data_IF_230782471182
#
_entry.id   IF_230782471182
#
_cell.length_a   1.000
_cell.length_b   1.000
_cell.length_c   1.000
_cell.angle_alpha   90.00
_cell.angle_beta   90.00
_cell.angle_gamma   90.00
#
_symmetry.space_group_name_H-M   'P 1'
#
loop_
_entity.id
_entity.type
_entity.pdbx_description
1 polymer ?
#
# COMPACT_ATOMS: atom_id res chain seq x y z
N UNK A 1 37.23 31.40 32.75
CA UNK A 1 36.06 32.04 32.89
C UNK A 1 35.35 30.24 32.95
N UNK A 2 34.96 29.65 31.69
CA UNK A 2 34.92 27.91 32.10
C UNK A 2 35.44 26.95 32.21
N UNK A 3 36.48 26.61 32.90
CA UNK A 3 37.15 25.94 33.87
C UNK A 3 36.95 26.56 34.74
N UNK A 4 36.59 27.33 35.56
CA UNK A 4 36.21 28.14 36.70
C UNK A 4 34.99 27.82 37.68
N UNK A 5 34.04 26.92 36.67
CA UNK A 5 32.96 26.29 37.33
C UNK A 5 32.64 24.70 36.70
N UNK A 6 32.22 23.84 37.88
CA UNK A 6 32.67 22.64 37.61
C UNK A 6 31.21 22.17 36.39
N UNK A 7 30.26 23.07 36.59
CA UNK A 7 28.59 22.18 36.07
C UNK A 7 28.98 22.88 34.65
N UNK A 8 29.43 24.29 34.41
CA UNK A 8 30.24 24.65 32.91
C UNK A 8 31.07 23.80 32.26
N UNK A 9 31.79 23.47 32.82
CA UNK A 9 33.14 22.78 32.45
C UNK A 9 32.79 21.07 32.26
N UNK A 10 31.94 20.61 33.10
CA UNK A 10 30.91 19.31 32.20
C UNK A 10 30.34 19.25 30.97
N UNK A 11 29.51 20.38 30.97
CA UNK A 11 28.67 20.44 29.58
C UNK A 11 29.76 20.38 28.65
N UNK A 12 31.05 21.31 28.44
CA UNK A 12 31.93 21.14 27.13
C UNK A 12 32.64 20.35 27.32
N UNK A 13 33.10 19.63 28.33
CA UNK A 13 33.88 18.50 28.68
C UNK A 13 32.75 16.86 27.48
N UNK A 14 31.43 17.03 27.36
CA UNK A 14 30.57 16.52 27.07
C UNK A 14 30.48 16.60 25.46
N UNK A 15 30.81 18.09 25.00
CA UNK A 15 31.39 17.99 23.31
C UNK A 15 32.91 17.95 23.23
N UNK A 16 33.95 17.96 23.70
CA UNK A 16 35.15 17.70 23.39
C UNK A 16 35.29 15.70 23.42
N UNK A 17 34.90 15.32 24.43
CA UNK A 17 34.22 13.75 24.48
C UNK A 17 33.45 13.32 23.38
N UNK A 18 32.57 13.92 22.97
CA UNK A 18 31.88 13.49 21.21
C UNK A 18 32.90 14.13 20.18
N UNK A 19 33.55 14.89 19.98
CA UNK A 19 34.62 15.40 18.98
C UNK A 19 35.92 14.18 19.09
N UNK A 20 35.92 13.60 20.16
CA UNK A 20 37.25 12.68 20.28
C UNK A 20 36.67 11.18 19.66
N UNK A 21 34.98 11.08 19.79
CA UNK A 21 34.48 9.75 19.31
C UNK A 21 34.25 9.82 18.17
N UNK A 22 34.20 11.05 17.60
CA UNK A 22 33.70 10.78 15.95
C UNK A 22 34.77 11.71 15.23
N UNK A 23 35.97 11.84 15.71
CA UNK A 23 37.47 12.80 14.90
C UNK A 23 38.27 12.05 15.35
N UNK A 24 38.12 11.57 16.67
CA UNK A 24 39.48 10.75 17.15
C UNK A 24 40.46 12.07 18.27
N UNK A 25 40.13 13.49 18.18
CA UNK A 25 40.84 14.39 18.65
C UNK A 25 40.79 15.26 19.76
N UNK A 26 41.45 15.93 20.42
CA UNK A 26 40.43 15.96 21.91
C UNK A 26 41.54 16.96 22.67
N UNK A 27 41.36 18.30 22.69
CA UNK A 27 42.12 19.56 23.55
C UNK A 27 42.74 18.49 24.67
N UNK A 28 44.28 18.96 24.97
CA UNK A 28 44.81 18.12 26.21
C UNK A 28 44.24 18.21 27.09
N UNK A 29 43.97 20.11 27.53
CA UNK A 29 43.08 20.50 29.27
C UNK A 29 42.00 19.62 29.24
N UNK A 30 41.18 18.97 28.17
CA UNK A 30 39.93 18.28 28.39
C UNK A 30 39.92 16.67 28.97
N UNK A 31 41.59 16.65 28.83
CA UNK A 31 41.98 15.17 29.25
C UNK A 31 42.05 15.80 31.02
N UNK A 32 42.93 16.67 30.60
CA UNK A 32 42.94 16.95 32.68
C UNK A 32 41.48 17.65 33.09
N UNK A 33 40.29 17.90 32.90
CA UNK A 33 39.19 18.61 33.30
C UNK A 33 38.61 16.88 33.39
N UNK A 34 38.84 15.57 32.08
CA UNK A 34 37.64 14.51 32.81
C UNK A 34 38.73 14.17 34.27
N UNK A 35 40.27 14.21 34.24
CA UNK A 35 40.72 13.35 34.74
C UNK A 35 40.52 13.72 36.44
N UNK A 36 40.40 15.31 36.50
CA UNK A 36 39.91 15.97 37.81
C UNK A 36 38.66 15.36 38.11
N UNK A 37 37.74 15.76 37.28
CA UNK A 37 36.40 15.46 37.34
C UNK A 37 35.69 13.69 37.81
N UNK A 38 36.76 12.46 37.51
CA UNK A 38 36.99 11.39 37.86
C UNK A 38 37.04 11.51 39.37
N UNK A 39 37.80 11.48 39.89
CA UNK A 39 38.57 12.44 41.06
C UNK A 39 38.10 13.09 42.22
N UNK A 40 37.29 14.30 41.57
CA UNK A 40 35.72 14.90 42.29
C UNK A 40 34.92 14.09 42.70
N UNK A 41 34.73 13.85 44.02
CA UNK A 41 33.17 12.90 44.95
C UNK A 41 32.16 14.11 44.54
N UNK A 42 32.29 15.15 44.31
CA UNK A 42 30.69 15.84 43.74
C UNK A 42 30.20 15.31 41.61
N UNK A 43 31.55 15.45 40.98
CA UNK A 43 31.51 15.47 40.01
C UNK A 43 31.99 14.05 39.10
N UNK A 44 32.24 13.58 39.75
CA UNK A 44 32.56 11.92 39.36
C UNK A 44 31.15 11.05 39.36
N UNK A 45 29.62 11.00 39.45
CA UNK A 45 28.61 10.41 39.64
C UNK A 45 27.72 11.53 38.43
N UNK A 46 27.66 12.58 37.83
CA UNK A 46 27.96 13.21 36.47
C UNK A 46 28.56 13.31 35.44
N UNK A 47 29.84 12.86 36.14
CA UNK A 47 30.79 12.49 34.26
C UNK A 47 30.13 10.78 34.66
N UNK A 48 30.12 9.87 35.35
CA UNK A 48 29.41 8.78 35.26
C UNK A 48 28.63 8.59 34.23
N UNK A 49 27.20 8.99 34.82
CA UNK A 49 26.11 9.32 33.74
C UNK A 49 26.25 10.10 32.30
N UNK A 50 27.07 10.92 32.53
CA UNK A 50 27.50 11.57 31.24
C UNK A 50 27.95 10.85 30.10
N UNK A 51 28.61 9.93 30.66
CA UNK A 51 29.81 8.54 29.90
C UNK A 51 29.01 7.82 29.23
N UNK A 52 28.19 7.83 30.46
CA UNK A 52 27.19 6.06 29.92
C UNK A 52 26.50 6.32 28.75
N UNK A 53 25.54 7.93 29.14
CA UNK A 53 25.02 8.84 27.86
C UNK A 53 26.12 8.13 26.30
N UNK A 54 27.27 9.11 26.71
CA UNK A 54 27.82 9.51 24.96
C UNK A 54 28.68 7.94 24.55
N UNK A 55 29.32 6.77 25.35
CA UNK A 55 29.34 5.18 25.00
C UNK A 55 28.21 3.94 25.25
N UNK A 56 27.12 4.58 25.15
CA UNK A 56 26.30 3.63 25.24
C UNK A 56 26.32 2.94 23.83
N UNK A 57 26.67 1.50 24.08
CA UNK A 57 26.69 0.96 22.32
C UNK A 57 25.26 0.73 22.27
N UNK A 58 25.31 0.98 21.16
CA UNK A 58 24.00 0.49 20.14
C UNK A 58 23.63 -1.50 20.26
N UNK A 59 22.33 -1.18 21.26
CA UNK A 59 22.34 -2.78 21.54
C UNK A 59 21.30 -3.00 20.78
N UNK A 60 21.58 -3.70 19.29
CA UNK A 60 21.05 -4.39 18.23
C UNK A 60 20.72 -5.65 19.40
N UNK A 61 19.77 -5.55 20.05
CA UNK A 61 19.27 -6.74 21.02
C UNK A 61 18.32 -7.54 19.65
N UNK A 62 18.71 -8.72 19.29
CA UNK A 62 18.03 -9.73 18.46
C UNK A 62 17.09 -10.18 19.37
N UNK A 63 15.52 -10.71 18.82
CA UNK A 63 14.90 -11.86 19.36
C UNK A 63 15.48 -12.78 20.03
N UNK A 64 15.58 -14.08 20.95
CA UNK A 64 16.15 -15.66 20.86
C UNK A 64 14.93 -16.27 20.09
N UNK A 65 15.36 -17.00 19.58
CA UNK A 65 14.92 -18.07 18.39
C UNK A 65 13.52 -18.64 19.02
N UNK A 66 13.21 -18.90 20.31
CA UNK A 66 12.29 -19.57 21.21
C UNK A 66 11.45 -18.79 21.42
N UNK A 67 11.77 -17.31 21.51
CA UNK A 67 11.16 -16.45 21.77
C UNK A 67 9.96 -16.08 20.76
N UNK A 68 10.78 -15.91 19.33
CA UNK A 68 10.54 -15.25 18.14
C UNK A 68 9.24 -16.19 17.94
N UNK A 69 9.79 -17.59 17.98
CA UNK A 69 8.66 -18.68 17.95
C UNK A 69 7.36 -18.37 18.28
N UNK A 70 7.56 -18.68 19.67
CA UNK A 70 6.15 -18.25 20.24
C UNK A 70 5.71 -16.66 19.92
N UNK A 71 5.96 -15.40 19.49
CA UNK A 71 5.55 -14.30 19.37
C UNK A 71 4.73 -14.72 18.24
N UNK A 72 5.78 -14.94 17.17
CA UNK A 72 4.72 -14.90 15.67
C UNK A 72 4.27 -16.00 15.29
N UNK A 73 4.96 -17.18 15.45
CA UNK A 73 4.37 -18.71 15.12
C UNK A 73 2.85 -19.51 16.06
N UNK A 74 2.13 -19.93 15.51
CA UNK A 74 1.22 -20.98 16.26
C UNK A 74 1.51 -22.74 15.27
N UNK A 75 2.07 -23.23 16.37
CA UNK A 75 2.17 -24.95 15.11
C UNK A 75 3.22 -24.88 14.03
N UNK A 76 4.35 -23.96 14.29
CA UNK A 76 5.52 -23.52 13.29
C UNK A 76 4.51 -22.94 12.11
N UNK A 77 3.92 -22.49 12.11
CA UNK A 77 2.99 -21.95 11.23
C UNK A 77 2.92 -20.15 11.38
N UNK A 78 3.42 -19.76 10.45
CA UNK A 78 3.49 -18.17 10.36
C UNK A 78 2.44 -17.45 9.97
N UNK A 79 1.57 -16.96 10.26
CA UNK A 79 0.53 -16.44 9.06
C UNK A 79 0.76 -14.88 8.85
N UNK A 80 0.55 -14.44 7.65
CA UNK A 80 0.71 -13.43 7.24
C UNK A 80 -0.42 -12.62 6.42
N UNK A 81 -0.36 -11.19 6.27
CA UNK A 81 -1.20 -10.71 4.77
C UNK A 81 0.29 -9.53 3.95
N UNK A 82 -0.13 -9.13 3.22
CA UNK A 82 1.01 -8.44 2.04
C UNK A 82 1.42 -7.45 3.29
N UNK A 83 0.64 -6.60 3.45
CA UNK A 83 0.68 -5.61 4.56
C UNK A 83 1.43 -6.01 5.87
N UNK A 84 1.53 -6.90 6.37
CA UNK A 84 2.05 -7.50 7.26
C UNK A 84 4.10 -7.78 7.12
N UNK A 85 4.25 -8.46 5.62
CA UNK A 85 5.35 -8.33 4.89
C UNK A 85 5.79 -7.09 4.63
N UNK A 86 5.32 -6.55 3.85
CA UNK A 86 5.54 -4.83 3.42
C UNK A 86 6.15 -4.22 4.77
N UNK A 87 5.14 -4.20 5.70
CA UNK A 87 5.70 -3.61 7.18
C UNK A 87 7.22 -3.85 7.81
N UNK A 88 7.39 -5.35 7.50
CA UNK A 88 8.55 -6.03 7.93
C UNK A 88 9.75 -5.84 7.40
N UNK A 89 9.64 -5.34 6.39
CA UNK A 89 10.68 -4.79 5.11
C UNK A 89 10.89 -3.87 5.22
N UNK A 90 10.01 -2.88 5.14
CA UNK A 90 10.43 -1.28 5.97
C UNK A 90 10.54 -1.05 6.93
N UNK A 91 10.17 -1.88 8.11
CA UNK A 91 10.78 -1.64 9.43
C UNK A 91 10.92 -3.03 10.18
N UNK A 92 11.68 -3.65 10.49
CA UNK A 92 11.45 -5.28 11.51
C UNK A 92 10.93 -4.27 12.66
N UNK A 93 11.74 -3.46 13.54
CA UNK A 93 11.01 -2.72 14.77
C UNK A 93 9.46 -2.25 14.66
N UNK A 94 8.73 -1.72 13.81
CA UNK A 94 7.41 -1.77 13.64
C UNK A 94 6.90 -2.72 13.36
N UNK A 95 7.14 -3.76 12.70
CA UNK A 95 6.53 -4.71 12.57
C UNK A 95 6.58 -5.70 14.04
N UNK A 96 7.39 -5.73 14.62
CA UNK A 96 7.90 -6.33 16.07
C UNK A 96 6.43 -5.48 17.20
N UNK A 97 6.37 -4.23 17.31
CA UNK A 97 5.63 -3.85 17.79
C UNK A 97 3.87 -3.48 17.45
N UNK A 98 3.91 -3.67 16.32
CA UNK A 98 2.30 -3.84 16.02
C UNK A 98 1.81 -5.65 15.71
N UNK A 99 2.78 -6.43 15.70
CA UNK A 99 2.29 -7.45 15.00
C UNK A 99 3.23 -8.65 16.28
N UNK A 100 4.06 -8.38 17.47
CA UNK A 100 4.44 -9.08 18.34
C UNK A 100 3.99 -8.56 19.62
N UNK A 101 4.34 -6.97 19.82
CA UNK A 101 3.55 -6.55 21.11
C UNK A 101 2.35 -6.20 20.93
N UNK A 102 1.55 -6.22 19.60
CA UNK A 102 0.34 -5.97 19.66
C UNK A 102 -0.19 -4.05 20.15
N UNK A 103 0.91 -3.70 20.33
CA UNK A 103 0.77 -1.84 20.47
C UNK A 103 -0.17 -1.09 19.19
N UNK A 104 -1.65 -0.98 19.94
CA UNK A 104 -2.63 -0.36 19.51
C UNK A 104 -2.39 1.31 19.74
N UNK A 105 -2.74 1.95 18.51
CA UNK A 105 -2.87 3.85 18.97
C UNK A 105 -3.93 3.88 20.00
N UNK A 106 -4.53 4.82 20.61
CA UNK A 106 -5.23 4.88 21.20
C UNK A 106 -6.52 5.55 20.74
N UNK A 107 -7.66 4.43 20.52
CA UNK A 107 -9.36 5.15 19.78
C UNK A 107 -9.02 6.20 19.45
N UNK A 108 -9.08 7.47 19.03
CA UNK A 108 -10.06 8.88 19.16
C UNK A 108 -11.53 8.75 17.98
N UNK A 109 -12.47 8.97 18.92
CA UNK A 109 -13.50 9.16 18.32
C UNK A 109 -13.76 10.22 16.95
N UNK A 110 -12.95 10.15 16.02
CA UNK A 110 -12.86 10.91 15.33
C UNK A 110 -12.67 9.86 13.60
N UNK A 111 -13.25 10.96 12.79
CA UNK A 111 -13.43 9.65 11.13
C UNK A 111 -11.98 9.84 10.52
N UNK A 112 -11.69 8.95 10.49
CA UNK A 112 -10.30 8.38 9.72
C UNK A 112 -9.91 8.79 8.54
N UNK A 113 -8.67 8.64 8.03
CA UNK A 113 -8.26 8.56 6.52
C UNK A 113 -8.93 7.05 6.26
N UNK A 114 -8.32 6.13 6.74
CA UNK A 114 -9.15 5.07 6.95
C UNK A 114 -9.98 4.72 6.49
N UNK A 115 -11.13 4.93 7.25
CA UNK A 115 -12.70 4.66 7.49
C UNK A 115 -13.12 5.60 5.50
N UNK A 116 -12.45 6.50 5.00
CA UNK A 116 -12.84 7.04 4.19
C UNK A 116 -12.24 6.10 2.86
N UNK A 117 -11.44 5.22 2.82
CA UNK A 117 -11.03 4.09 1.77
C UNK A 117 -11.97 3.30 1.93
N UNK A 118 -12.34 2.30 3.45
CA UNK A 118 -13.12 1.33 3.58
C UNK A 118 -14.43 1.80 3.14
N UNK A 119 -15.09 2.51 3.69
CA UNK A 119 -16.40 3.24 2.68
C UNK A 119 -16.66 3.32 1.08
N UNK A 120 -15.10 4.00 0.33
CA UNK A 120 -15.18 3.68 -1.14
C UNK A 120 -14.91 2.23 -1.89
N UNK A 121 -14.20 1.66 -1.02
CA UNK A 121 -13.94 0.23 -1.10
C UNK A 121 -15.51 -0.10 -1.12
N UNK A 122 -15.66 -0.24 -0.24
CA UNK A 122 -17.54 -1.37 0.05
C UNK A 122 -18.70 -0.43 -0.79
N UNK A 123 -18.54 0.56 -1.56
CA UNK A 123 -19.34 1.32 -2.61
C UNK A 123 -18.58 0.71 -4.02
N UNK A 124 -17.69 0.73 -4.22
CA UNK A 124 -16.87 0.22 -5.33
C UNK A 124 -17.20 -1.23 -5.79
N UNK A 125 -17.00 -2.17 -4.99
CA UNK A 125 -17.78 -3.82 -4.35
C UNK A 125 -19.42 -3.81 -4.59
N UNK A 126 -20.33 -3.32 -3.99
CA UNK A 126 -21.32 -3.25 -3.85
C UNK A 126 -21.75 -2.43 -4.92
N UNK A 127 -21.69 -1.67 -5.83
CA UNK A 127 -21.82 -1.25 -7.11
C UNK A 127 -21.62 -2.55 -7.81
N UNK A 128 -20.10 -2.36 -8.08
CA UNK A 128 -19.77 -3.91 -9.26
C UNK A 128 -20.86 -4.94 -8.97
N UNK A 129 -20.78 -5.71 -7.81
CA UNK A 129 -21.24 -6.60 -7.47
C UNK A 129 -22.75 -6.57 -8.32
N UNK A 130 -23.81 -5.66 -7.80
CA UNK A 130 -24.77 -5.15 -8.19
C UNK A 130 -24.89 -5.19 -9.94
N UNK A 131 -23.83 -4.46 -10.51
CA UNK A 131 -23.79 -4.06 -12.03
C UNK A 131 -23.83 -5.95 -12.69
N UNK A 132 -22.66 -6.77 -12.23
CA UNK A 132 -22.51 -8.38 -12.18
C UNK A 132 -24.04 -8.71 -12.17
N UNK A 133 -24.68 -9.03 -11.56
CA UNK A 133 -26.10 -9.50 -10.96
C UNK A 133 -27.00 -8.94 -11.66
N UNK A 134 -27.23 -7.80 -11.40
CA UNK A 134 -28.39 -7.24 -12.24
C UNK A 134 -28.10 -6.50 -13.88
N UNK A 135 -27.50 -6.25 -14.12
CA UNK A 135 -26.77 -5.99 -15.34
C UNK A 135 -25.88 -6.83 -16.57
N UNK A 136 -25.79 -8.16 -15.59
CA UNK A 136 -24.84 -9.00 -16.30
C UNK A 136 -23.62 -8.34 -16.83
N UNK A 137 -22.81 -7.60 -15.89
CA UNK A 137 -21.36 -6.99 -16.30
C UNK A 137 -22.14 -5.38 -17.64
N UNK A 138 -23.39 -4.74 -17.87
CA UNK A 138 -23.30 -4.07 -18.59
C UNK A 138 -22.90 -2.52 -17.49
N UNK A 139 -21.99 -2.29 -17.45
CA UNK A 139 -22.03 -0.87 -16.83
C UNK A 139 -22.07 0.26 -17.35
N UNK A 140 -22.92 0.50 -18.36
CA UNK A 140 -22.91 1.47 -19.37
C UNK A 140 -24.77 1.59 -19.00
N UNK A 141 -25.20 0.61 -18.96
CA UNK A 141 -26.55 0.43 -18.81
C UNK A 141 -26.98 0.39 -17.20
N UNK A 142 -26.05 0.20 -15.80
CA UNK A 142 -26.27 0.59 -14.87
C UNK A 142 -25.92 1.80 -14.48
N UNK A 143 -25.67 2.69 -15.18
CA UNK A 143 -24.92 4.13 -15.07
C UNK A 143 -25.87 5.06 -14.74
N UNK A 144 -27.34 5.08 -15.57
CA UNK A 144 -28.42 5.74 -15.30
C UNK A 144 -28.89 5.51 -13.82
N UNK A 145 -28.59 4.38 -13.12
CA UNK A 145 -29.26 4.30 -11.76
C UNK A 145 -28.24 4.38 -10.71
N UNK A 146 -27.10 4.55 -11.30
CA UNK A 146 -25.79 4.85 -9.93
C UNK A 146 -25.86 5.69 -8.67
N UNK A 147 -26.47 6.93 -9.46
CA UNK A 147 -26.45 8.12 -8.40
C UNK A 147 -27.79 7.19 -6.78
N UNK A 148 -28.88 6.70 -7.44
CA UNK A 148 -29.46 5.72 -6.36
C UNK A 148 -28.60 4.99 -5.88
N UNK A 149 -28.52 3.94 -6.41
CA UNK A 149 -27.61 2.95 -6.08
C UNK A 149 -26.38 3.26 -5.10
N UNK A 150 -25.55 4.11 -5.43
CA UNK A 150 -24.82 4.93 -4.21
C UNK A 150 -24.83 5.37 -3.23
N UNK A 151 -25.88 5.87 -3.06
CA UNK A 151 -27.08 6.48 -1.64
C UNK A 151 -26.96 4.78 -0.89
N UNK A 152 -27.76 4.25 -1.53
CA UNK A 152 -28.34 3.08 -0.70
C UNK A 152 -27.61 2.31 -0.28
N UNK A 153 -26.04 2.34 -1.13
CA UNK A 153 -24.74 1.44 -0.12
C UNK A 153 -24.62 2.55 0.61
N UNK A 154 -24.49 3.90 0.42
CA UNK A 154 -23.93 4.98 1.62
C UNK A 154 -24.82 4.14 2.84
N UNK A 155 -26.17 4.05 2.40
CA UNK A 155 -27.50 4.10 3.99
C UNK A 155 -26.57 2.74 4.86
N UNK A 156 -26.54 2.06 3.88
CA UNK A 156 -25.71 0.45 4.66
C UNK A 156 -24.56 0.69 5.24
N UNK A 157 -23.83 1.18 4.52
CA UNK A 157 -22.18 1.14 4.99
C UNK A 157 -21.80 2.26 6.26
N UNK A 158 -22.46 2.93 6.25
CA UNK A 158 -22.20 3.96 7.29
C UNK A 158 -22.41 3.91 8.46
N UNK A 159 -23.21 2.74 9.04
CA UNK A 159 -23.50 2.28 10.21
C UNK A 159 -22.83 1.39 10.49
N UNK A 160 -22.31 0.89 10.17
CA UNK A 160 -20.58 -0.38 9.86
C UNK A 160 -19.32 0.82 10.31
N UNK A 161 -19.00 1.68 10.09
CA UNK A 161 -18.15 2.43 10.23
C UNK A 161 -18.30 2.69 11.88
N UNK A 162 -17.13 2.53 12.53
CA UNK A 162 -16.82 3.29 14.04
C UNK A 162 -16.73 4.47 14.00
N UNK A 163 -17.82 4.98 13.97
CA UNK A 163 -17.87 6.93 14.05
C UNK A 163 -19.15 6.81 13.92
N UNK A 164 -20.68 6.05 14.38
CA UNK A 164 -21.75 6.52 13.97
C UNK A 164 -22.22 8.09 15.11
N UNK A 165 -21.56 7.67 15.85
CA UNK A 165 -21.48 8.96 16.92
C UNK A 165 -21.54 10.45 16.04
N UNK A 166 -20.98 10.33 15.35
CA UNK A 166 -20.81 11.98 14.43
C UNK A 166 -21.49 12.06 13.36
N UNK A 167 -22.92 11.52 13.04
CA UNK A 167 -23.44 11.57 12.50
C UNK A 167 -24.59 13.24 12.30
N UNK A 168 -24.11 13.77 13.58
CA UNK A 168 -25.09 14.88 14.21
C UNK A 168 -24.26 16.10 13.45
N UNK A 169 -23.13 15.89 13.37
CA UNK A 169 -22.21 16.73 12.88
C UNK A 169 -21.69 17.57 11.42
N UNK A 170 -21.86 18.99 10.84
CA UNK A 170 -22.19 19.17 9.95
C UNK A 170 -20.57 19.21 9.19
N UNK A 171 -19.50 18.98 9.50
CA UNK A 171 -18.43 18.42 9.42
C UNK A 171 -18.56 16.60 8.77
N UNK A 172 -19.57 16.05 9.09
CA UNK A 172 -19.68 14.83 9.14
C UNK A 172 -20.03 14.24 7.68
N UNK A 173 -21.20 15.63 7.47
CA UNK A 173 -22.24 15.49 6.24
C UNK A 173 -21.77 15.82 4.98
N UNK A 174 -20.49 16.84 5.45
CA UNK A 174 -19.98 17.22 4.18
C UNK A 174 -18.41 16.07 3.94
N UNK A 175 -18.13 15.06 4.69
CA UNK A 175 -17.17 14.24 4.54
C UNK A 175 -18.04 12.65 3.88
N UNK A 176 -19.03 12.81 4.01
CA UNK A 176 -20.11 11.78 3.15
C UNK A 176 -20.62 12.32 1.91
N UNK A 177 -20.71 13.38 1.34
CA UNK A 177 -20.99 13.99 0.77
C UNK A 177 -19.45 14.12 -0.37
N UNK A 178 -18.42 14.00 0.01
CA UNK A 178 -17.01 14.06 -0.17
C UNK A 178 -16.74 12.13 -0.85
N UNK A 179 -17.36 11.59 -0.29
CA UNK A 179 -17.52 10.49 -0.39
C UNK A 179 -18.09 9.52 -1.60
N UNK A 180 -19.41 10.52 -1.62
CA UNK A 180 -20.46 10.30 -2.91
C UNK A 180 -20.04 10.73 -3.70
N UNK A 181 -19.36 12.11 -3.97
CA UNK A 181 -18.74 12.77 -5.53
C UNK A 181 -17.43 11.95 -5.80
N UNK A 182 -17.17 11.31 -5.04
CA UNK A 182 -15.68 10.47 -5.35
C UNK A 182 -16.30 8.99 -6.11
N UNK A 183 -16.99 8.67 -5.22
CA UNK A 183 -17.63 7.57 -5.67
C UNK A 183 -18.30 7.45 -7.41
N UNK A 184 -19.08 8.30 -7.27
CA UNK A 184 -19.96 8.98 -8.75
C UNK A 184 -18.80 9.09 -9.69
N UNK A 185 -17.90 10.13 -9.55
CA UNK A 185 -17.04 10.60 -10.40
C UNK A 185 -15.72 9.21 -10.60
N UNK A 186 -15.79 7.87 -9.42
CA UNK A 186 -14.77 7.19 -10.24
C UNK A 186 -16.26 6.10 -10.61
N UNK A 187 -17.14 5.97 -10.31
CA UNK A 187 -17.68 5.18 -11.13
C UNK A 187 -18.05 4.96 -12.52
N UNK A 188 -17.88 6.83 -13.15
CA UNK A 188 -18.17 7.39 -14.09
C UNK A 188 -16.88 7.09 -15.01
N UNK A 189 -15.55 7.12 -14.13
CA UNK A 189 -14.08 6.79 -14.76
C UNK A 189 -14.67 5.27 -15.22
N UNK A 190 -14.89 4.67 -14.25
CA UNK A 190 -15.08 3.12 -14.78
C UNK A 190 -15.40 2.52 -15.62
N UNK A 191 -16.78 3.12 -15.63
CA UNK A 191 -17.98 2.44 -16.56
C UNK A 191 -17.24 3.44 -17.97
N UNK A 192 -16.70 4.26 -18.09
CA UNK A 192 -16.15 4.48 -19.27
C UNK A 192 -14.96 3.73 -19.95
N UNK A 193 -14.62 3.03 -18.66
CA UNK A 193 -13.02 2.48 -19.36
C UNK A 193 -13.57 1.14 -19.81
N UNK A 194 -14.80 0.60 -18.91
CA UNK A 194 -15.56 -0.96 -19.59
C UNK A 194 -15.91 -0.66 -20.64
N UNK A 195 -16.73 0.58 -21.41
CA UNK A 195 -17.24 0.32 -22.35
C UNK A 195 -16.11 0.60 -23.74
N UNK A 196 -14.72 0.97 -23.21
CA UNK A 196 -13.63 0.63 -24.38
C UNK A 196 -12.98 -0.45 -24.01
N UNK A 197 -13.37 -1.10 -23.03
CA UNK A 197 -12.86 -2.76 -22.83
C UNK A 197 -13.29 -3.85 -23.21
N UNK A 198 -12.66 -4.95 -23.26
CA UNK A 198 -12.97 -6.20 -23.80
C UNK A 198 -12.79 -6.79 -22.27
N UNK A 199 -12.05 -6.58 -21.37
CA UNK A 199 -12.57 -7.00 -19.48
C UNK A 199 -13.04 -6.89 -18.93
N UNK A 200 -14.18 -8.03 -18.48
CA UNK A 200 -14.82 -7.37 -17.56
C UNK A 200 -15.01 -8.32 -16.20
N UNK A 201 -15.62 -7.79 -15.02
CA UNK A 201 -15.12 -8.39 -14.02
C UNK A 201 -15.44 -10.14 -13.86
N UNK A 202 -14.67 -10.49 -13.47
CA UNK A 202 -15.05 -11.71 -13.05
C UNK A 202 -15.50 -11.70 -11.34
N UNK A 203 -14.94 -10.91 -10.46
CA UNK A 203 -14.94 -10.79 -9.08
C UNK A 203 -14.82 -9.12 -8.20
N UNK A 204 -15.27 -9.36 -7.27
CA UNK A 204 -14.79 -8.12 -6.21
C UNK A 204 -14.69 -9.05 -5.09
N UNK A 205 -13.54 -8.07 -4.32
CA UNK A 205 -13.29 -8.41 -2.92
C UNK A 205 -12.86 -9.89 -2.48
N UNK A 206 -12.37 -10.69 -3.65
CA UNK A 206 -11.75 -12.13 -3.61
C UNK A 206 -11.31 -12.17 -2.70
N UNK A 207 -11.72 -12.75 -1.52
CA UNK A 207 -11.36 -13.49 -0.18
C UNK A 207 -10.25 -14.73 -0.48
N UNK A 208 -9.08 -14.64 -0.01
CA UNK A 208 -8.08 -15.92 -0.15
C UNK A 208 -7.46 -16.81 1.02
N UNK A 209 -7.07 -17.46 1.59
CA UNK A 209 -6.17 -18.26 2.73
C UNK A 209 -6.61 -18.67 3.52
N UNK A 210 -7.77 -17.86 4.22
CA UNK A 210 -8.73 -18.44 5.35
C UNK A 210 -9.12 -19.93 5.32
N UNK A 211 -9.54 -20.28 5.99
CA UNK A 211 -10.43 -21.68 5.75
C UNK A 211 -11.46 -21.79 5.54
N UNK A 212 -12.27 -20.58 5.71
CA UNK A 212 -13.21 -20.21 5.16
C UNK A 212 -13.70 -19.52 3.96
N UNK A 213 -12.22 -19.37 3.26
CA UNK A 213 -12.30 -18.60 1.56
C UNK A 213 -12.69 -19.27 0.81
N UNK A 214 -13.32 -18.94 -0.23
CA UNK A 214 -13.40 -20.18 -1.46
C UNK A 214 -12.04 -20.28 -2.01
N UNK A 215 -11.08 -19.23 -1.87
CA UNK A 215 -9.58 -19.48 -2.53
C UNK A 215 -9.02 -19.75 -1.39
N UNK A 216 -8.33 -21.08 -1.80
CA UNK A 216 -6.81 -21.51 -1.56
C UNK A 216 -5.82 -21.07 -1.67
N UNK A 217 -4.90 -20.77 -1.19
CA UNK A 217 -3.43 -20.52 -0.95
C UNK A 217 -2.92 -21.99 -0.35
N UNK A 218 -2.09 -22.90 -0.87
CA UNK A 218 -0.55 -23.01 -0.08
C UNK A 218 0.06 -22.41 0.11
N UNK A 219 0.74 -22.99 1.85
CA UNK A 219 1.49 -22.66 2.42
C UNK A 219 2.62 -22.37 1.74
N UNK A 220 3.39 -21.24 1.86
CA UNK A 220 5.30 -21.18 1.56
C UNK A 220 5.57 -21.78 2.40
N UNK A 221 6.81 -22.52 2.10
CA UNK A 221 8.11 -23.86 2.98
C UNK A 221 8.96 -22.28 3.07
N UNK A 222 8.73 -22.45 4.78
CA UNK A 222 10.63 -21.58 5.29
C UNK A 222 11.73 -22.43 5.72
N UNK A 223 12.69 -21.88 6.20
CA UNK A 223 13.68 -22.73 6.80
C UNK A 223 13.12 -23.30 8.37
N UNK A 224 13.77 -24.20 8.37
CA UNK A 224 13.85 -25.06 9.84
C UNK A 224 12.17 -25.74 9.80
N UNK A 225 11.72 -26.24 8.67
CA UNK A 225 10.62 -26.49 8.67
C UNK A 225 8.98 -26.06 9.25
N UNK A 226 9.21 -24.61 9.39
CA UNK A 226 7.86 -23.78 9.58
C UNK A 226 7.43 -23.41 8.03
N UNK A 227 5.96 -22.39 7.93
CA UNK A 227 5.79 -22.49 6.91
C UNK A 227 5.00 -20.93 7.19
N UNK A 228 4.59 -20.31 6.14
CA UNK A 228 4.18 -19.03 6.06
C UNK A 228 2.82 -19.22 5.14
N UNK A 229 1.57 -19.01 5.98
CA UNK A 229 0.68 -18.90 5.63
C UNK A 229 -0.30 -17.36 5.17
N UNK A 230 -0.46 -17.38 4.20
CA UNK A 230 -0.91 -15.93 3.67
C UNK A 230 -2.21 -15.73 3.42
N UNK A 231 -2.99 -15.00 3.71
CA UNK A 231 -4.18 -14.38 3.55
C UNK A 231 -4.68 -12.52 2.71
N UNK A 232 -5.39 -12.48 2.43
CA UNK A 232 -5.85 -11.21 1.67
C UNK A 232 -7.31 -11.04 0.98
N UNK A 233 -7.18 -10.34 0.03
CA UNK A 233 -8.28 -9.97 -0.30
C UNK A 233 -8.22 -9.03 -1.46
N UNK A 234 -8.35 -9.67 -3.01
CA UNK A 234 -8.55 -8.78 -4.47
C UNK A 234 -9.32 -8.00 -4.86
N UNK A 235 -9.51 -6.61 -4.44
CA UNK A 235 -10.48 -5.79 -4.47
C UNK A 235 -11.13 -6.05 -5.71
N UNK A 236 -10.48 -6.38 -6.80
CA UNK A 236 -11.27 -6.49 -8.50
C UNK A 236 -10.38 -7.43 -9.35
N UNK A 237 -10.89 -8.50 -10.10
CA UNK A 237 -10.38 -9.93 -11.00
C UNK A 237 -10.76 -9.45 -12.13
N UNK A 238 -10.84 -8.66 -12.94
CA UNK A 238 -11.39 -9.44 -14.59
C UNK A 238 -10.50 -9.88 -15.21
N UNK A 239 -11.55 -10.13 -16.31
CA UNK A 239 -10.83 -11.59 -17.17
C UNK A 239 -11.49 -11.17 -18.65
N UNK A 240 -10.84 -11.88 -19.41
CA UNK A 240 -10.53 -11.79 -21.08
C UNK A 240 -10.79 -13.08 -21.67
N UNK A 241 -11.27 -13.02 -22.75
CA UNK A 241 -11.25 -14.35 -23.85
C UNK A 241 -11.13 -15.53 -23.35
N UNK A 242 -12.41 -15.70 -23.07
CA UNK A 242 -12.91 -17.22 -22.39
C UNK A 242 -11.85 -17.37 -20.84
N UNK A 243 -11.35 -16.52 -20.44
CA UNK A 243 -10.18 -16.38 -19.18
C UNK A 243 -8.97 -16.70 -18.93
N UNK A 244 -8.45 -17.14 -20.69
CA UNK A 244 -7.15 -17.03 -21.21
C UNK A 244 -6.12 -15.61 -20.71
N UNK A 245 -7.28 -14.70 -20.33
CA UNK A 245 -5.83 -13.47 -19.76
C UNK A 245 -6.92 -13.03 -18.76
N UNK A 246 -6.09 -12.38 -17.40
CA UNK A 246 -6.71 -11.66 -16.63
C UNK A 246 -5.96 -10.64 -16.05
N UNK A 247 -6.57 -9.47 -15.38
CA UNK A 247 -6.27 -8.65 -14.67
C UNK A 247 -6.38 -7.92 -13.13
N UNK A 248 -5.78 -7.83 -11.85
CA UNK A 248 -6.40 -7.70 -11.11
C UNK A 248 -6.19 -6.06 -11.20
N UNK A 249 -7.05 -5.07 -10.08
CA UNK A 249 -7.56 -4.20 -9.76
C UNK A 249 -7.29 -4.14 -8.41
N UNK A 250 -6.54 -2.88 -7.64
CA UNK A 250 -6.59 -2.02 -6.57
C UNK A 250 -6.88 -0.98 -6.06
N UNK A 251 -8.33 -0.86 -5.84
CA UNK A 251 -8.34 0.45 -5.34
C UNK A 251 -7.61 1.22 -4.52
N UNK A 252 -7.11 2.78 -5.02
CA UNK A 252 -6.19 3.57 -4.01
C UNK A 252 -6.75 5.08 -4.24
N UNK A 253 -7.32 5.70 -3.18
CA UNK A 253 -7.27 6.67 -3.01
C UNK A 253 -6.00 7.64 -2.72
N UNK A 254 -5.02 7.43 -2.34
CA UNK A 254 -3.94 8.09 -2.36
C UNK A 254 -2.62 7.96 -3.80
N UNK A 255 -1.83 8.81 -4.26
CA UNK A 255 -1.39 8.44 -5.23
C UNK A 255 -0.41 7.45 -5.15
N UNK A 256 -0.34 6.41 -6.20
CA UNK A 256 0.80 5.28 -5.80
C UNK A 256 1.24 4.93 -7.46
N UNK A 257 2.41 4.62 -7.18
CA UNK A 257 3.45 3.93 -8.26
C UNK A 257 3.42 2.61 -7.99
N UNK A 258 3.95 1.47 -8.68
CA UNK A 258 4.27 0.28 -9.09
C UNK A 258 5.62 0.56 -9.36
N UNK A 259 7.02 0.20 -8.72
CA UNK A 259 8.41 0.46 -9.62
C UNK A 259 8.98 -1.18 -9.33
N UNK A 260 9.33 -1.69 -10.17
CA UNK A 260 10.11 -2.35 -9.79
C UNK A 260 11.20 -2.74 -9.23
N UNK A 261 12.03 -1.58 -8.17
CA UNK A 261 13.01 -1.91 -7.11
C UNK A 261 12.12 -1.83 -5.78
N UNK A 262 10.70 -1.79 -5.81
CA UNK A 262 10.19 -1.69 -4.54
C UNK A 262 9.70 -3.38 -4.39
N UNK A 263 9.33 -3.83 -5.58
CA UNK A 263 8.78 -5.25 -5.65
C UNK A 263 10.13 -5.68 -5.46
N UNK A 264 11.21 -5.46 -5.52
CA UNK A 264 12.19 -6.31 -5.66
C UNK A 264 12.72 -6.32 -4.14
N UNK A 265 12.72 -5.26 -3.39
CA UNK A 265 12.65 -4.96 -2.02
C UNK A 265 11.93 -5.46 -1.01
N UNK A 266 10.35 -6.29 -1.58
CA UNK A 266 9.43 -6.37 -0.72
C UNK A 266 8.81 -5.14 -0.60
N UNK A 267 8.70 -4.45 -0.46
CA UNK A 267 8.55 -2.73 -0.08
C UNK A 267 6.69 -2.60 -0.92
N UNK A 268 6.37 -3.20 -1.88
CA UNK A 268 5.33 -3.33 -2.58
C UNK A 268 4.98 -4.54 -3.24
N UNK A 269 4.03 -5.44 -3.02
CA UNK A 269 4.13 -6.95 -2.92
C UNK A 269 2.47 -7.32 -3.62
N UNK A 270 1.82 -6.29 -2.94
CA UNK A 270 -0.12 -6.77 -2.60
C UNK A 270 -0.18 -6.87 -4.20
N UNK A 271 -0.27 -6.17 -5.26
CA UNK A 271 -0.42 -6.95 -6.49
C UNK A 271 0.22 -8.01 -7.41
N UNK A 272 1.35 -8.26 -6.78
CA UNK A 272 1.73 -9.20 -7.19
C UNK A 272 1.34 -10.21 -6.56
N UNK A 273 1.22 -10.50 -5.41
CA UNK A 273 0.73 -11.66 -4.93
C UNK A 273 -0.79 -11.48 -5.24
N UNK A 274 -1.45 -10.66 -6.03
CA UNK A 274 -2.83 -11.12 -6.40
C UNK A 274 -2.84 -12.26 -7.57
N UNK A 275 -1.90 -11.30 -8.66
CA UNK A 275 -1.51 -12.29 -9.63
C UNK A 275 -1.05 -13.70 -9.34
N UNK A 276 -0.40 -13.76 -8.17
CA UNK A 276 0.51 -15.23 -7.94
C UNK A 276 -1.87 -15.84 -7.54
N UNK A 277 -2.07 -15.32 -6.53
CA UNK A 277 -3.12 -16.13 -6.20
C UNK A 277 -4.42 -16.53 -7.07
N UNK A 278 -4.03 -15.54 -8.10
CA UNK A 278 -5.15 -15.86 -9.05
C UNK A 278 -5.49 -16.89 -9.77
N UNK A 279 -3.98 -17.67 -10.21
CA UNK A 279 -3.75 -18.98 -10.45
C UNK A 279 -4.33 -20.23 -9.71
N UNK A 280 -4.88 -19.90 -8.98
CA UNK A 280 -5.43 -20.76 -7.61
C UNK A 280 -6.48 -20.80 -7.08
N UNK A 281 -7.65 -19.76 -8.16
CA UNK A 281 -9.05 -19.79 -8.28
C UNK A 281 -9.60 -20.50 -9.64
N UNK A 282 -10.39 -21.63 -9.53
CA UNK A 282 -10.84 -22.35 -10.73
C UNK A 282 -11.09 -21.27 -11.99
N UNK A 283 -11.34 -22.27 -13.08
CA UNK A 283 -11.40 -21.40 -14.61
C UNK A 283 -10.44 -20.53 -14.85
N UNK A 284 -8.96 -20.35 -14.07
CA UNK A 284 -8.13 -19.86 -14.39
C UNK A 284 -7.02 -19.87 -14.31
N UNK A 285 -6.48 -21.13 -13.84
CA UNK A 285 -5.24 -22.18 -13.72
C UNK A 285 -3.99 -21.71 -14.95
N UNK A 286 -4.76 -21.99 -15.91
CA UNK A 286 -3.72 -22.17 -17.53
C UNK A 286 -4.08 -20.25 -17.84
N UNK A 287 -4.76 -19.70 -17.03
CA UNK A 287 -4.61 -17.85 -17.67
C UNK A 287 -3.85 -17.25 -17.55
N UNK A 288 -3.09 -16.21 -18.48
CA UNK A 288 -2.35 -15.20 -18.31
C UNK A 288 -1.95 -14.11 -17.75
N UNK A 289 -1.60 -13.39 -17.11
CA UNK A 289 -2.21 -12.00 -16.62
C UNK A 289 -1.53 -10.84 -17.83
N UNK A 290 -2.47 -10.30 -18.20
CA UNK A 290 -2.21 -8.73 -18.90
C UNK A 290 -2.01 -7.76 -18.08
N UNK A 291 -2.35 -7.83 -16.87
CA UNK A 291 -1.85 -6.67 -16.09
C UNK A 291 -1.89 -7.10 -14.62
N UNK A 292 -0.91 -5.80 -13.96
CA UNK A 292 -1.50 -5.32 -12.64
C UNK A 292 -1.91 -4.08 -12.32
N UNK A 293 -2.72 -3.68 -11.70
CA UNK A 293 -3.16 -1.70 -11.72
C UNK A 293 -3.56 -1.37 -11.03
N UNK A 294 -3.16 -0.33 -10.39
CA UNK A 294 -4.24 0.32 -9.13
C UNK A 294 -4.89 1.61 -9.88
N UNK A 295 -5.96 1.51 -9.29
CA UNK A 295 -7.42 2.56 -10.17
C UNK A 295 -7.32 3.31 -8.93
N UNK A 296 -7.23 4.76 -9.39
CA UNK A 296 -7.14 5.59 -8.52
C UNK A 296 -9.12 5.96 -7.90
N UNK A 297 -8.99 6.33 -6.77
CA UNK A 297 -10.48 6.52 -6.33
C UNK A 297 -10.26 8.19 -5.61
N UNK A 298 -10.24 8.50 -6.70
CA UNK A 298 -10.41 10.10 -6.27
C UNK A 298 -11.38 11.04 -7.20
N UNK A 299 -11.89 12.51 -6.89
CA UNK A 299 -12.17 13.30 -7.57
C UNK A 299 -11.19 14.56 -7.60
N UNK A 300 -10.39 14.34 -9.14
CA UNK A 300 -9.17 15.29 -8.73
C UNK A 300 -9.94 16.86 -9.36
N UNK A 301 -9.06 18.02 -8.00
CA UNK A 301 -9.25 19.30 -8.67
C UNK A 301 -8.59 19.47 -9.77
N UNK A 302 -8.62 20.10 -10.76
CA UNK A 302 -7.89 20.65 -12.20
C UNK A 302 -7.67 22.12 -11.82
N UNK A 303 -6.45 22.19 -11.47
CA UNK A 303 -5.68 23.57 -11.24
C UNK A 303 -5.47 23.59 -12.93
N UNK A 304 -6.70 25.37 -13.18
CA UNK A 304 -6.26 25.63 -14.26
C UNK A 304 -6.15 27.33 -14.14
N UNK A 305 -5.55 28.28 -15.01
CA UNK A 305 -5.22 29.69 -14.89
C UNK A 305 -6.16 29.95 -16.26
N UNK A 306 -6.80 28.98 -16.42
CA UNK A 306 -7.72 29.83 -17.86
C UNK A 306 -9.21 28.72 -17.70
N UNK A 307 -9.95 29.10 -17.97
CA UNK A 307 -11.36 28.65 -18.31
C UNK A 307 -11.55 27.50 -18.99
N UNK A 308 -11.27 26.54 -19.17
CA UNK A 308 -11.77 25.12 -19.52
C UNK A 308 -13.48 24.84 -20.03
N UNK A 309 -13.33 24.28 -21.64
CA UNK A 309 -14.62 24.26 -21.85
C UNK A 309 -14.42 22.78 -21.30
N UNK A 310 -15.92 22.56 -21.47
CA UNK A 310 -16.43 20.96 -20.73
C UNK A 310 -15.36 20.17 -21.21
N UNK A 311 -15.22 19.60 -22.63
CA UNK A 311 -14.42 18.76 -23.16
C UNK A 311 -12.94 18.65 -22.82
N UNK A 312 -12.60 19.71 -22.63
CA UNK A 312 -11.09 20.07 -21.97
C UNK A 312 -11.00 19.48 -20.68
N UNK A 313 -12.04 20.09 -19.55
CA UNK A 313 -12.41 19.82 -18.36
C UNK A 313 -11.95 18.33 -18.32
N UNK A 314 -12.89 17.92 -18.85
CA UNK A 314 -13.31 15.92 -18.90
C UNK A 314 -11.89 15.22 -19.12
N UNK A 315 -11.23 15.59 -20.04
CA UNK A 315 -9.62 15.04 -20.59
C UNK A 315 -9.22 15.25 -19.34
N UNK A 316 -8.93 16.35 -18.67
CA UNK A 316 -7.82 16.79 -17.77
C UNK A 316 -8.44 15.85 -16.38
N UNK A 317 -9.32 15.87 -16.22
CA UNK A 317 -9.81 15.11 -15.56
C UNK A 317 -9.33 13.11 -15.50
N UNK A 318 -9.72 12.63 -16.87
CA UNK A 318 -9.46 11.35 -17.11
C UNK A 318 -8.29 11.23 -16.63
N UNK A 319 -7.21 12.55 -17.44
CA UNK A 319 -5.66 12.27 -17.04
C UNK A 319 -5.29 12.14 -15.35
N UNK A 320 -6.08 12.97 -14.49
CA UNK A 320 -5.76 12.77 -13.41
C UNK A 320 -6.18 11.37 -12.75
N UNK A 321 -6.98 10.64 -13.57
CA UNK A 321 -7.57 9.00 -12.99
C UNK A 321 -7.23 8.01 -13.95
N UNK A 322 -6.04 7.97 -14.69
CA UNK A 322 -6.09 6.82 -15.57
C UNK A 322 -5.52 5.75 -14.24
N UNK A 323 -5.33 4.57 -14.56
CA UNK A 323 -4.82 3.67 -13.90
C UNK A 323 -3.48 3.61 -14.29
N UNK A 324 -2.71 2.93 -13.39
CA UNK A 324 -1.38 2.88 -13.19
C UNK A 324 -1.03 1.59 -12.57
N UNK A 325 -0.25 0.88 -13.09
CA UNK A 325 0.59 -0.08 -12.69
C UNK A 325 1.60 -0.72 -13.79
N UNK A 326 1.23 -2.03 -13.48
CA UNK A 326 2.19 -2.79 -14.98
C UNK A 326 1.76 -3.95 -15.72
N UNK A 327 1.44 -3.84 -16.93
CA UNK A 327 0.58 -4.07 -18.01
C UNK A 327 1.65 -5.49 -18.95
N UNK A 328 1.23 -6.34 -19.60
CA UNK A 328 1.73 -7.22 -20.41
C UNK A 328 1.86 -6.26 -21.82
N UNK A 329 3.43 -6.62 -22.32
CA UNK A 329 3.91 -6.05 -23.34
C UNK A 329 3.30 -6.68 -24.83
N UNK A 330 1.79 -6.40 -24.95
CA UNK A 330 1.33 -7.35 -26.01
C UNK A 330 0.41 -6.27 -26.55
N UNK A 331 0.29 -5.66 -28.03
CA UNK A 331 -0.05 -4.94 -28.68
C UNK A 331 -1.56 -5.06 -28.80
N UNK A 332 -2.07 -6.26 -28.85
CA UNK A 332 -3.09 -6.78 -29.39
C UNK A 332 -4.33 -6.77 -27.93
N UNK A 333 -3.47 -7.50 -27.05
CA UNK A 333 -4.49 -7.35 -25.37
C UNK A 333 -4.26 -6.25 -25.02
N UNK A 334 -3.50 -5.18 -24.97
CA UNK A 334 -3.53 -3.71 -24.62
C UNK A 334 -4.62 -2.84 -25.47
N UNK A 335 -4.60 -2.88 -26.64
CA UNK A 335 -6.26 -2.51 -27.64
C UNK A 335 -7.47 -3.02 -26.85
N UNK A 336 -7.33 -4.79 -26.78
CA UNK A 336 -8.38 -5.12 -25.88
C UNK A 336 -8.93 -4.32 -24.80
N UNK A 337 -7.40 -4.07 -23.78
CA UNK A 337 -7.73 -3.84 -22.47
C UNK A 337 -8.22 -2.02 -22.35
N UNK A 338 -7.95 -1.22 -23.73
CA UNK A 338 -8.40 -0.25 -23.30
C UNK A 338 -8.51 0.80 -25.11
N UNK A 339 -9.04 0.15 -25.57
CA UNK A 339 -9.24 0.81 -27.17
C UNK A 339 -9.31 2.36 -27.27
N UNK A 340 -9.68 3.35 -26.45
CA UNK A 340 -9.82 4.63 -26.50
C UNK A 340 -8.31 5.05 -26.08
N UNK A 341 -7.62 4.38 -25.48
CA UNK A 341 -6.04 4.78 -25.10
C UNK A 341 -6.16 6.28 -24.19
N UNK A 342 -7.48 5.85 -23.33
CA UNK A 342 -7.64 7.39 -22.72
C UNK A 342 -7.51 7.12 -20.68
N UNK A 343 -8.26 5.59 -20.79
CA UNK A 343 -8.28 5.14 -19.63
C UNK A 343 -6.98 4.71 -18.73
N UNK A 344 -5.69 3.91 -19.44
CA UNK A 344 -4.70 3.42 -18.97
C UNK A 344 -3.15 4.16 -19.03
N UNK A 345 -1.92 4.22 -18.58
CA UNK A 345 -0.91 4.98 -18.39
C UNK A 345 -0.25 4.70 -19.60
N UNK A 346 -0.50 4.22 -20.45
CA UNK A 346 0.23 3.74 -22.03
C UNK A 346 -0.52 4.73 -22.87
N UNK A 347 0.46 5.13 -23.84
CA UNK A 347 -0.09 5.54 -25.41
C UNK A 347 0.47 5.15 -26.58
N UNK A 348 -0.21 4.90 -27.41
CA UNK A 348 0.17 4.64 -28.99
C UNK A 348 0.39 5.85 -29.75
N UNK A 349 1.97 5.46 -30.53
CA UNK A 349 2.48 6.29 -31.89
C UNK A 349 1.17 6.00 -33.11
N UNK A 350 1.35 6.81 -33.60
CA UNK A 350 0.73 6.19 -35.21
C UNK A 350 0.73 5.36 -36.37
N UNK A 351 1.93 4.44 -35.91
CA UNK A 351 2.55 3.12 -36.16
C UNK A 351 1.94 1.95 -35.80
N UNK A 352 1.00 2.43 -34.81
CA UNK A 352 0.62 1.30 -33.71
C UNK A 352 1.45 0.69 -32.70
N UNK A 353 2.57 1.16 -32.53
CA UNK A 353 3.87 1.00 -31.74
C UNK A 353 3.62 1.72 -30.23
N UNK A 354 3.87 1.28 -29.45
CA UNK A 354 3.93 1.77 -28.05
C UNK A 354 4.79 3.32 -27.96
N UNK A 355 4.59 4.28 -27.48
CA UNK A 355 5.12 5.40 -27.31
C UNK A 355 6.42 5.04 -25.93
N UNK A 356 7.75 5.66 -26.44
CA UNK A 356 8.67 5.44 -25.29
C UNK A 356 8.24 5.68 -23.83
N UNK A 357 7.50 6.90 -23.65
CA UNK A 357 7.24 6.88 -22.06
C UNK A 357 6.21 5.76 -21.62
N UNK A 358 5.46 4.72 -22.29
CA UNK A 358 5.12 3.88 -22.00
C UNK A 358 5.99 2.73 -21.55
N UNK A 359 7.24 2.81 -22.05
CA UNK A 359 8.04 1.73 -21.57
C UNK A 359 7.88 1.11 -20.33
N UNK A 360 8.00 2.17 -19.26
CA UNK A 360 8.18 1.84 -18.14
C UNK A 360 6.49 1.17 -17.07
N UNK A 361 5.83 0.97 -17.94
CA UNK A 361 4.83 0.40 -17.75
C UNK A 361 4.14 -0.61 -18.38
N UNK A 362 5.13 -1.55 -19.17
CA UNK A 362 5.05 -2.46 -19.78
C UNK A 362 5.83 -3.57 -19.54
N UNK A 363 5.53 -5.33 -19.80
CA UNK A 363 6.78 -6.10 -19.60
C UNK A 363 6.20 -7.46 -20.42
N UNK A 364 7.28 -7.81 -20.82
CA UNK A 364 7.77 -8.73 -21.35
C UNK A 364 6.73 -9.99 -20.87
N UNK A 365 6.55 -11.21 -21.65
CA UNK A 365 5.79 -12.46 -21.09
C UNK A 365 6.65 -12.52 -19.87
N UNK A 366 8.16 -13.53 -20.40
CA UNK A 366 8.91 -13.75 -19.58
C UNK A 366 9.22 -12.77 -18.06
N UNK A 367 9.20 -11.43 -18.37
CA UNK A 367 9.35 -10.70 -17.26
C UNK A 367 8.55 -11.11 -16.16
N UNK A 368 7.32 -11.46 -16.71
CA UNK A 368 5.59 -12.00 -15.85
C UNK A 368 5.92 -12.92 -15.14
N UNK A 369 6.25 -13.93 -16.17
CA UNK A 369 6.75 -15.44 -15.42
C UNK A 369 7.81 -15.10 -14.40
N UNK A 370 8.72 -14.15 -14.67
CA UNK A 370 9.97 -13.65 -13.61
C UNK A 370 9.49 -13.13 -12.29
N UNK A 371 8.46 -12.61 -12.16
CA UNK A 371 7.81 -11.99 -11.26
C UNK A 371 7.07 -12.91 -10.45
N UNK A 372 6.20 -13.63 -11.30
CA UNK A 372 5.95 -14.71 -10.63
C UNK A 372 6.71 -15.67 -9.55
N UNK A 373 7.52 -16.49 -10.37
CA UNK A 373 8.56 -17.28 -9.71
C UNK A 373 9.42 -16.77 -8.84
N UNK A 374 9.39 -15.23 -8.38
CA UNK A 374 10.05 -14.49 -7.50
C UNK A 374 9.41 -14.52 -6.23
N UNK A 375 8.50 -14.11 -6.72
CA UNK A 375 6.95 -13.90 -5.51
C UNK A 375 7.38 -15.41 -4.29
N UNK A 376 7.34 -16.65 -4.62
CA UNK A 376 7.77 -17.01 -3.21
C UNK A 376 9.31 -17.06 -2.55
N UNK A 377 10.42 -16.44 -3.46
CA UNK A 377 12.05 -15.78 -3.25
C UNK A 377 11.68 -14.84 -1.86
N UNK A 378 10.90 -13.93 -2.66
CA UNK A 378 11.04 -12.57 -1.48
C UNK A 378 10.11 -13.02 -0.03
#
# INVERSE_FOLDING_TARGET
LLLSAPYPALSHLTAALREKKERGEMPAMWGDVYNWMLQDAVMQPLLRRMLHGLFLPSREVSIPAPVAARLFTRDRRLSGSTTRLETFRQCPFRHFAMYALRLQQRDRYEFQSNDFGTLLHGILRGYGEWVRSAYGNDWCAALTEAPEKIEELLQELIPQVHSTVLMSRASYRHRIERIRCTAQQTIQHLTSWAAASSFHPYGFEISFGRRNDGVRLADFPLADGMTLSLRGQIDRLDVMDHHAYYLVLDYKTGATSLLLPEIRHGLKMQLLLYLFVVRSIPDTEEAFPAGMLYAPVKNPVVPCNVRLDEAALRRKVMEGMKLTGMLLDDADIMKQLDQAADHICISFNKDNSLSKSSAKFVRSREEFQQLLSFLPQL
#
